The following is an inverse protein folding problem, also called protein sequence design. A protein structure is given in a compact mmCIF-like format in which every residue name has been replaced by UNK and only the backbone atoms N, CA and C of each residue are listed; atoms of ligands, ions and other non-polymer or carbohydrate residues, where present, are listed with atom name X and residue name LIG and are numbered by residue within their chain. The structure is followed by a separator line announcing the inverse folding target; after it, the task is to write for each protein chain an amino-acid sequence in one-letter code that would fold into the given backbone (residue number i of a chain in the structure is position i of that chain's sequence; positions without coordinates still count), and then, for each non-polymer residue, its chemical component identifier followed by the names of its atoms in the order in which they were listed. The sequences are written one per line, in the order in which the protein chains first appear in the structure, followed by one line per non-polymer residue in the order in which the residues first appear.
data_IF_743002802287
#
_entry.id   IF_743002802287
#
_cell.length_a   1.000
_cell.length_b   1.000
_cell.length_c   1.000
_cell.angle_alpha   90.00
_cell.angle_beta   90.00
_cell.angle_gamma   90.00
#
_symmetry.space_group_name_H-M   'P 1'
#
loop_
_entity.id
_entity.type
_entity.pdbx_description
1 polymer ?
#
# COMPACT_ATOMS: atom_id res chain seq x y z
N UNK A 1 -41.49 29.66 -31.46
CA UNK A 1 -40.66 28.59 -31.81
C UNK A 1 -41.14 27.16 -32.65
N UNK A 2 -40.88 27.14 -34.07
CA UNK A 2 -40.91 26.28 -34.85
C UNK A 2 -41.24 24.45 -33.78
N UNK A 3 -42.49 23.89 -34.27
CA UNK A 3 -42.42 22.70 -33.68
C UNK A 3 -41.30 21.52 -33.36
N UNK A 4 -40.29 21.67 -34.83
CA UNK A 4 -39.04 20.91 -34.74
C UNK A 4 -38.06 21.38 -33.89
N UNK A 5 -37.89 23.27 -33.72
CA UNK A 5 -36.66 23.05 -32.94
C UNK A 5 -37.13 22.97 -31.20
N UNK A 6 -38.58 23.04 -30.95
CA UNK A 6 -38.92 22.47 -29.67
C UNK A 6 -38.61 21.36 -29.42
N UNK A 7 -38.93 20.24 -30.89
CA UNK A 7 -38.27 19.00 -30.58
C UNK A 7 -36.73 18.68 -30.06
N UNK A 8 -36.12 19.23 -31.18
CA UNK A 8 -34.85 19.04 -31.00
C UNK A 8 -34.26 20.44 -29.58
N UNK A 9 -34.97 21.17 -29.18
CA UNK A 9 -34.57 21.26 -27.48
C UNK A 9 -34.90 20.38 -26.64
N UNK A 10 -35.53 19.84 -26.53
CA UNK A 10 -35.78 18.53 -25.81
C UNK A 10 -34.81 17.08 -25.41
N UNK A 11 -34.78 16.70 -26.71
CA UNK A 11 -33.67 16.04 -26.82
C UNK A 11 -32.22 16.22 -26.66
N UNK A 12 -31.95 17.66 -26.88
CA UNK A 12 -30.36 18.16 -26.01
C UNK A 12 -30.60 17.83 -24.49
N UNK A 13 -32.03 18.08 -23.91
CA UNK A 13 -32.17 18.71 -22.40
C UNK A 13 -32.52 16.85 -21.83
N UNK A 14 -32.84 15.90 -23.08
CA UNK A 14 -32.75 15.00 -22.33
C UNK A 14 -31.19 14.10 -22.36
N UNK A 15 -30.04 14.43 -23.32
CA UNK A 15 -29.16 13.72 -23.42
C UNK A 15 -27.80 14.19 -22.58
N UNK A 16 -28.37 15.64 -22.20
CA UNK A 16 -27.90 16.44 -21.03
C UNK A 16 -27.82 15.81 -19.71
N UNK A 17 -29.10 15.28 -19.27
CA UNK A 17 -29.68 14.50 -18.12
C UNK A 17 -28.70 13.17 -17.96
N UNK A 18 -28.98 12.63 -19.37
CA UNK A 18 -28.57 10.95 -19.27
C UNK A 18 -27.40 11.22 -19.09
N UNK A 19 -26.56 12.18 -19.51
CA UNK A 19 -25.13 12.37 -19.64
C UNK A 19 -24.93 12.22 -18.39
N UNK A 20 -25.54 13.28 -16.96
CA UNK A 20 -25.52 13.80 -15.67
C UNK A 20 -25.89 12.13 -14.72
N UNK A 21 -26.87 11.44 -15.12
CA UNK A 21 -26.76 10.51 -14.57
C UNK A 21 -25.90 9.66 -15.00
N UNK A 22 -25.08 9.30 -16.06
CA UNK A 22 -24.43 7.86 -16.16
C UNK A 22 -22.77 8.76 -15.27
N UNK A 23 -22.72 10.41 -15.24
CA UNK A 23 -21.72 10.68 -14.23
C UNK A 23 -21.76 10.05 -12.66
N UNK A 24 -23.39 10.81 -12.79
CA UNK A 24 -23.30 10.19 -11.12
C UNK A 24 -23.77 9.51 -10.94
N UNK A 25 -23.97 8.30 -11.86
CA UNK A 25 -23.82 6.62 -11.78
C UNK A 25 -22.35 5.98 -11.84
N UNK A 26 -21.87 6.38 -12.64
CA UNK A 26 -19.82 6.48 -12.32
C UNK A 26 -19.35 6.74 -10.91
N UNK A 27 -19.25 8.04 -10.28
CA UNK A 27 -19.18 8.35 -9.13
C UNK A 27 -19.94 7.48 -8.15
N UNK A 28 -21.09 7.34 -8.26
CA UNK A 28 -21.56 6.37 -7.26
C UNK A 28 -20.81 4.70 -7.02
N UNK A 29 -20.41 4.72 -8.30
CA UNK A 29 -19.71 3.34 -8.67
C UNK A 29 -18.54 3.36 -7.84
N UNK A 30 -17.61 4.45 -8.10
CA UNK A 30 -16.11 4.40 -7.18
C UNK A 30 -16.64 4.45 -5.75
N UNK A 31 -17.35 5.47 -5.80
CA UNK A 31 -17.65 5.57 -3.80
C UNK A 31 -18.24 4.41 -3.43
N UNK A 32 -18.23 3.13 -3.45
CA UNK A 32 -18.22 2.05 -2.91
C UNK A 32 -17.25 1.71 -2.29
N UNK A 33 -17.21 2.28 -0.58
CA UNK A 33 -16.16 1.86 0.33
C UNK A 33 -16.13 0.33 0.56
N UNK A 34 -14.61 -0.01 -0.13
CA UNK A 34 -14.24 -0.86 0.06
C UNK A 34 -14.46 -1.76 1.93
N UNK A 35 -15.21 -3.30 2.38
CA UNK A 35 -15.48 -3.36 3.53
C UNK A 35 -14.49 -3.19 4.53
N UNK A 36 -14.10 -2.94 5.27
CA UNK A 36 -13.13 -3.77 6.32
C UNK A 36 -12.66 -4.57 6.51
N UNK A 37 -11.40 -4.91 6.20
CA UNK A 37 -10.77 -6.16 6.48
C UNK A 37 -10.37 -6.26 8.18
N UNK A 38 -11.04 -7.12 8.84
CA UNK A 38 -11.40 -7.31 10.02
C UNK A 38 -9.52 -8.43 10.72
N UNK A 39 -9.13 -8.12 11.63
CA UNK A 39 -7.68 -8.89 12.37
C UNK A 39 -6.37 -9.12 11.76
N UNK A 40 -6.62 -7.70 10.96
CA UNK A 40 -5.08 -7.18 9.93
C UNK A 40 -4.77 -5.86 10.72
N UNK A 41 -3.83 -5.81 11.66
CA UNK A 41 -2.86 -5.29 12.40
C UNK A 41 -2.28 -3.80 10.87
N UNK A 42 -2.33 -2.46 11.87
CA UNK A 42 -1.86 -1.50 11.03
C UNK A 42 -0.92 -0.97 11.72
N UNK A 43 0.80 -0.93 11.73
CA UNK A 43 1.55 -0.25 12.75
C UNK A 43 2.06 0.94 11.84
N UNK A 44 2.56 1.88 12.62
CA UNK A 44 2.91 3.13 12.58
C UNK A 44 4.16 3.18 12.21
N UNK A 45 4.88 2.46 12.33
CA UNK A 45 6.48 2.32 12.07
C UNK A 45 6.99 0.95 10.97
N UNK A 46 8.44 1.10 11.00
CA UNK A 46 8.60 -0.36 10.59
C UNK A 46 9.22 -1.20 11.62
N UNK A 47 9.72 -0.55 12.81
CA UNK A 47 10.14 -0.91 14.11
C UNK A 47 9.36 -1.38 15.03
N UNK A 48 7.91 -1.18 14.64
CA UNK A 48 7.22 -1.88 15.79
C UNK A 48 6.83 -3.21 15.90
N UNK A 49 6.48 -4.11 16.82
CA UNK A 49 6.21 -5.63 16.79
C UNK A 49 4.89 -6.20 16.38
N UNK A 50 5.10 -7.04 15.54
CA UNK A 50 4.70 -7.63 14.78
C UNK A 50 4.14 -9.61 14.76
N UNK A 51 2.89 -10.21 15.32
CA UNK A 51 2.61 -10.93 15.85
C UNK A 51 1.93 -11.83 14.83
N UNK A 52 1.49 -11.20 13.78
CA UNK A 52 0.24 -12.35 13.02
C UNK A 52 0.48 -11.52 11.70
N UNK A 53 -0.88 -11.64 11.00
CA UNK A 53 -1.30 -10.88 9.71
C UNK A 53 -1.26 -9.39 10.36
N UNK A 54 0.00 -8.72 9.82
CA UNK A 54 0.31 -7.29 9.55
C UNK A 54 0.10 -6.31 8.17
N UNK A 55 0.08 -4.88 8.89
CA UNK A 55 0.35 -4.13 7.26
C UNK A 55 0.97 -2.63 8.11
N UNK A 56 2.00 -2.41 7.10
CA UNK A 56 2.27 -0.98 7.53
C UNK A 56 2.56 0.10 5.88
N UNK A 57 2.20 1.27 6.06
CA UNK A 57 2.57 2.10 5.11
C UNK A 57 2.62 3.42 5.87
N UNK A 58 4.16 4.31 5.00
CA UNK A 58 4.89 5.40 5.30
C UNK A 58 4.02 6.42 5.43
N UNK A 59 2.52 6.89 5.34
CA UNK A 59 2.38 8.15 5.66
C UNK A 59 1.88 8.43 7.09
N UNK A 60 1.51 7.55 7.76
CA UNK A 60 1.41 7.93 9.63
C UNK A 60 3.00 8.20 10.00
N UNK A 61 3.87 7.84 9.57
CA UNK A 61 5.43 8.06 10.11
C UNK A 61 5.78 9.74 9.26
N UNK A 62 5.18 9.91 8.09
CA UNK A 62 5.32 11.07 7.08
C UNK A 62 4.49 12.46 7.80
N UNK A 63 3.26 12.26 8.58
CA UNK A 63 2.71 13.34 9.06
C UNK A 63 2.89 13.10 10.64
N UNK A 64 3.64 11.99 11.17
CA UNK A 64 4.13 12.35 12.36
C UNK A 64 5.94 13.43 12.51
N UNK A 65 6.50 13.15 11.30
CA UNK A 65 7.77 13.79 10.89
C UNK A 65 7.24 15.53 11.02
N UNK A 66 6.33 15.75 10.58
CA UNK A 66 5.09 16.95 10.11
C UNK A 66 5.06 17.37 11.83
N UNK A 67 4.57 16.82 12.32
CA UNK A 67 3.85 17.21 13.63
C UNK A 67 5.35 17.54 14.53
N UNK A 68 6.15 16.66 14.70
CA UNK A 68 7.51 16.85 15.34
C UNK A 68 7.97 17.80 14.99
N UNK A 69 8.74 17.83 13.90
CA UNK A 69 10.21 18.56 13.12
C UNK A 69 9.55 20.17 12.82
N UNK A 70 7.61 20.19 12.48
CA UNK A 70 7.55 21.69 12.78
C UNK A 70 6.50 22.43 13.37
N UNK A 71 6.03 21.82 14.35
CA UNK A 71 5.03 22.12 15.35
C UNK A 71 5.76 22.04 16.78
N UNK A 72 6.16 20.97 17.14
CA UNK A 72 6.55 20.52 18.55
C UNK A 72 8.36 20.86 18.54
N UNK A 73 8.91 20.72 17.54
CA UNK A 73 10.52 20.81 17.21
C UNK A 73 11.31 20.03 18.14
N UNK A 74 10.90 18.79 18.69
CA UNK A 74 11.46 17.75 19.56
C UNK A 74 10.56 16.45 19.70
N UNK A 75 11.29 15.65 20.30
CA UNK A 75 10.86 14.27 20.45
C UNK A 75 9.30 14.20 21.24
N UNK A 76 8.55 14.00 20.48
CA UNK A 76 7.05 13.61 21.46
C UNK A 76 7.49 12.67 22.55
N UNK A 77 6.65 12.82 24.02
CA UNK A 77 7.18 12.04 24.65
C UNK A 77 5.76 12.00 25.83
N UNK A 78 4.67 10.76 25.71
CA UNK A 78 3.79 10.81 26.35
C UNK A 78 4.13 10.50 28.03
N UNK A 79 3.16 10.11 29.11
CA UNK A 79 2.95 9.44 30.28
C UNK A 79 2.23 8.91 30.26
N UNK A 80 1.72 7.44 30.85
CA UNK A 80 2.80 6.48 30.57
C UNK A 80 3.71 7.03 29.21
N UNK A 81 4.82 6.29 28.92
CA UNK A 81 5.65 6.39 27.51
C UNK A 81 4.68 5.49 26.61
N UNK A 82 4.25 5.50 25.25
CA UNK A 82 4.03 5.15 24.52
C UNK A 82 5.14 4.58 23.28
N UNK A 83 5.10 2.96 23.69
CA UNK A 83 6.43 2.72 22.31
C UNK A 83 6.46 3.13 21.00
N UNK A 84 5.39 3.23 20.68
CA UNK A 84 4.89 3.40 19.21
C UNK A 84 5.43 5.17 19.00
N UNK A 85 4.72 5.87 19.78
CA UNK A 85 5.53 7.33 20.14
C UNK A 85 7.36 7.44 19.42
N UNK A 86 7.88 6.44 20.38
CA UNK A 86 8.67 6.62 21.13
C UNK A 86 9.90 5.51 19.79
N UNK A 87 9.44 4.99 18.71
CA UNK A 87 9.22 4.44 17.55
C UNK A 87 9.41 5.74 16.76
N UNK A 88 8.12 6.23 16.67
CA UNK A 88 7.82 7.61 15.25
C UNK A 88 9.29 8.48 15.57
N UNK A 89 9.04 8.79 16.48
CA UNK A 89 10.44 9.71 17.02
C UNK A 89 11.46 9.30 16.58
N UNK A 90 11.80 8.71 16.09
CA UNK A 90 13.71 8.32 15.22
C UNK A 90 13.23 8.59 13.73
N UNK A 91 11.91 8.74 13.18
CA UNK A 91 12.00 9.01 11.89
C UNK A 91 12.84 8.44 11.21
N UNK A 92 12.42 6.89 11.07
CA UNK A 92 12.85 5.53 10.29
C UNK A 92 12.59 5.53 8.98
N UNK A 93 11.29 6.16 8.42
CA UNK A 93 11.59 6.86 7.23
C UNK A 93 10.73 8.12 6.99
N UNK A 94 11.41 9.00 6.05
CA UNK A 94 11.78 10.03 5.63
C UNK A 94 11.57 10.36 3.97
N UNK A 95 10.97 11.65 4.01
CA UNK A 95 10.57 11.95 2.20
C UNK A 95 11.66 11.75 1.44
N UNK A 96 13.04 11.78 1.62
CA UNK A 96 14.16 11.67 0.64
C UNK A 96 14.51 10.47 0.46
N UNK A 97 13.53 9.14 1.29
CA UNK A 97 13.46 7.75 0.41
C UNK A 97 12.64 7.30 -0.19
N UNK A 98 11.84 8.32 -0.57
CA UNK A 98 10.71 7.99 -1.35
C UNK A 98 10.19 9.49 -2.45
N UNK A 99 9.83 9.03 -3.78
CA UNK A 99 9.56 10.45 -4.81
C UNK A 99 8.50 11.24 -4.21
N UNK A 100 8.70 12.09 -4.71
CA UNK A 100 6.87 13.48 -4.14
C UNK A 100 6.08 12.93 -5.04
N UNK A 101 6.49 11.88 -6.05
CA UNK A 101 5.65 11.90 -7.39
C UNK A 101 4.10 10.66 -6.65
N UNK A 102 5.47 9.75 -5.64
CA UNK A 102 4.21 8.56 -5.00
C UNK A 102 3.58 9.41 -3.80
N UNK A 103 3.43 10.41 -3.17
CA UNK A 103 2.53 10.69 -1.73
C UNK A 103 2.14 12.29 -1.71
N UNK A 104 1.07 12.62 -1.87
CA UNK A 104 0.84 14.28 -1.42
C UNK A 104 0.58 14.28 0.24
N UNK A 105 1.05 15.67 0.85
CA UNK A 105 1.16 15.82 1.95
C UNK A 105 0.57 17.48 2.00
N UNK A 106 0.40 17.72 2.85
CA UNK A 106 -0.49 18.94 3.19
C UNK A 106 -0.75 19.30 4.85
N UNK A 107 0.09 20.24 5.62
CA UNK A 107 -0.36 20.08 7.10
C UNK A 107 -0.49 21.96 7.18
N UNK A 108 -0.77 22.51 8.49
CA UNK A 108 -0.65 23.82 9.45
C UNK A 108 -1.84 23.82 10.31
N UNK A 109 -2.73 24.92 10.09
CA UNK A 109 -3.95 25.38 10.65
C UNK A 109 -4.84 24.96 10.39
N UNK A 110 -5.64 24.15 11.10
CA UNK A 110 -7.06 23.47 10.98
C UNK A 110 -7.89 24.26 10.39
N UNK A 111 -7.82 24.38 8.73
CA UNK A 111 -9.04 25.07 8.68
C UNK A 111 -9.97 24.81 7.53
N UNK A 112 -10.99 25.25 7.00
CA UNK A 112 -11.76 24.86 5.69
C UNK A 112 -10.24 24.98 4.55
N UNK A 113 -9.87 26.17 4.21
CA UNK A 113 -9.12 26.28 3.59
C UNK A 113 -8.26 25.00 3.04
N UNK A 114 -7.28 24.82 4.20
CA UNK A 114 -6.54 23.55 4.79
C UNK A 114 -7.45 22.59 3.62
N UNK A 115 -8.77 22.21 4.26
CA UNK A 115 -9.52 20.97 3.98
C UNK A 115 -9.55 20.89 2.20
N UNK A 116 -9.58 22.01 1.80
CA UNK A 116 -9.98 22.12 0.34
C UNK A 116 -8.67 22.01 -0.68
N UNK A 117 -7.43 22.58 -0.32
CA UNK A 117 -6.17 22.40 -0.29
C UNK A 117 -5.96 21.11 -0.76
N UNK A 118 -6.30 19.70 0.33
CA UNK A 118 -6.06 18.47 0.29
C UNK A 118 -6.82 17.73 -0.71
N UNK A 119 -8.29 18.50 -0.70
CA UNK A 119 -9.03 17.80 -1.47
C UNK A 119 -8.90 17.80 -2.96
N UNK A 120 -8.06 19.16 -3.13
CA UNK A 120 -7.85 19.37 -4.77
C UNK A 120 -6.53 19.04 -4.69
N UNK A 121 -5.57 18.77 -4.23
CA UNK A 121 -3.98 18.52 -4.00
C UNK A 121 -4.15 17.13 -4.44
N UNK A 122 -5.20 15.71 -3.51
CA UNK A 122 -4.89 14.76 -3.82
C UNK A 122 -5.53 14.57 -5.03
N UNK A 123 -6.51 15.31 -5.69
CA UNK A 123 -7.03 15.02 -6.90
C UNK A 123 -6.90 15.58 -8.20
N UNK A 124 -5.68 16.23 -7.97
CA UNK A 124 -4.62 16.76 -9.08
C UNK A 124 -3.89 16.35 -8.97
N UNK A 125 -2.94 15.79 -7.85
CA UNK A 125 -1.87 14.25 -8.25
C UNK A 125 -2.56 13.13 -8.33
N UNK A 126 -3.37 12.57 -7.86
CA UNK A 126 -4.05 11.04 -8.10
C UNK A 126 -5.18 10.38 -8.58
N UNK A 127 -6.08 11.77 -8.71
CA UNK A 127 -7.19 11.94 -8.96
C UNK A 127 -7.85 11.04 -8.53
N UNK A 128 -7.54 11.26 -6.88
CA UNK A 128 -8.49 10.28 -5.62
C UNK A 128 -9.35 11.41 -4.97
N UNK A 129 -9.81 10.64 -4.30
CA UNK A 129 -10.48 11.25 -3.05
C UNK A 129 -10.03 11.03 -1.25
N UNK A 130 -9.91 11.20 -0.65
CA UNK A 130 -9.84 10.74 1.05
C UNK A 130 -10.85 9.93 1.60
N UNK A 131 -10.52 9.06 1.67
CA UNK A 131 -11.25 7.94 2.62
C UNK A 131 -11.57 8.61 4.14
N UNK A 132 -10.43 9.16 4.42
CA UNK A 132 -10.63 9.85 6.26
C UNK A 132 -10.92 11.15 6.31
N UNK A 133 -11.01 11.98 5.36
CA UNK A 133 -11.19 13.39 5.80
C UNK A 133 -12.15 13.52 6.32
N UNK A 134 -13.36 12.78 6.19
CA UNK A 134 -14.93 13.69 6.52
C UNK A 134 -14.79 12.19 7.85
N UNK A 135 -13.94 11.46 8.64
CA UNK A 135 -13.55 11.52 9.74
C UNK A 135 -13.29 12.43 10.95
N UNK A 136 -12.98 13.27 10.38
CA UNK A 136 -12.65 14.43 11.39
C UNK A 136 -13.40 15.64 11.45
N UNK A 137 -13.65 16.22 12.36
CA UNK A 137 -14.26 17.35 12.81
C UNK A 137 -14.51 18.54 12.08
N UNK A 138 -15.30 19.51 11.30
CA UNK A 138 -14.84 20.52 10.40
C UNK A 138 -15.72 21.93 11.17
N UNK A 139 -16.79 21.56 11.91
CA UNK A 139 -17.35 22.25 12.59
C UNK A 139 -16.56 24.00 13.35
N UNK A 140 -17.17 25.26 13.26
CA UNK A 140 -16.21 26.12 13.54
C UNK A 140 -15.66 26.29 14.76
N UNK A 141 -16.37 25.44 15.54
CA UNK A 141 -15.67 25.23 17.22
C UNK A 141 -14.82 24.22 17.35
N UNK A 142 -14.87 23.25 16.19
CA UNK A 142 -13.49 22.45 15.76
C UNK A 142 -12.37 22.67 14.92
N UNK A 143 -12.26 24.16 14.16
CA UNK A 143 -11.30 24.99 13.64
C UNK A 143 -10.33 25.37 14.68
N UNK A 144 -9.32 25.80 14.09
CA UNK A 144 -8.31 26.66 14.40
C UNK A 144 -8.84 28.13 15.01
N UNK A 145 -8.15 28.35 16.07
CA UNK A 145 -8.25 29.80 16.44
C UNK A 145 -7.71 30.25 17.50
N UNK A 146 -7.26 32.01 17.08
CA UNK A 146 -6.85 32.41 18.19
C UNK A 146 -6.68 32.28 19.96
N UNK A 147 -7.28 31.66 20.55
CA UNK A 147 -7.13 31.53 21.68
C UNK A 147 -7.04 30.02 21.85
N UNK A 148 -7.31 29.14 20.80
CA UNK A 148 -7.46 27.73 20.69
C UNK A 148 -6.74 27.23 19.68
N UNK A 149 -5.02 27.62 19.77
CA UNK A 149 -4.49 26.96 18.45
C UNK A 149 -4.47 25.81 17.91
N UNK A 150 -5.20 25.24 16.37
CA UNK A 150 -5.33 23.53 16.11
C UNK A 150 -4.78 23.58 15.00
N UNK A 151 -3.99 22.68 14.48
CA UNK A 151 -2.98 21.93 13.79
C UNK A 151 -3.90 20.47 12.93
N UNK A 152 -3.51 20.25 11.51
CA UNK A 152 -4.24 19.31 11.52
C UNK A 152 -2.57 18.97 10.14
N UNK A 153 -2.19 17.53 10.34
CA UNK A 153 -1.18 17.02 9.31
C UNK A 153 -2.27 15.88 8.13
N UNK A 154 -1.71 15.64 7.17
CA UNK A 154 -2.40 14.92 6.08
C UNK A 154 -1.54 14.28 5.03
N UNK A 155 -1.27 13.28 5.05
CA UNK A 155 -0.46 12.79 3.84
C UNK A 155 -1.35 11.91 3.24
N UNK A 156 -1.35 11.32 2.05
CA UNK A 156 -1.51 10.28 1.24
C UNK A 156 -0.56 9.68 0.29
N UNK A 157 -0.73 8.62 0.32
CA UNK A 157 0.67 7.79 -0.60
C UNK A 157 -0.52 6.93 -1.57
N UNK A 158 -0.37 7.08 -3.03
CA UNK A 158 -1.14 6.41 -4.32
C UNK A 158 -0.43 5.86 -5.03
N UNK A 159 -0.04 4.48 -4.98
CA UNK A 159 0.31 3.93 -6.27
C UNK A 159 -0.72 2.76 -7.14
N UNK A 160 -0.80 3.18 -8.20
CA UNK A 160 -0.33 1.84 -9.41
C UNK A 160 0.68 1.43 -10.05
N UNK A 161 0.86 0.44 -10.33
CA UNK A 161 1.73 -0.50 -10.74
C UNK A 161 1.39 -1.42 -11.87
N UNK A 162 1.91 -1.67 -12.72
CA UNK A 162 1.66 -2.93 -13.58
C UNK A 162 2.92 -3.92 -13.92
N UNK A 163 2.98 -5.23 -13.90
CA UNK A 163 4.48 -6.01 -14.48
C UNK A 163 4.30 -6.09 -15.61
N UNK A 164 5.67 -6.10 -16.40
CA UNK A 164 6.26 -6.16 -17.37
C UNK A 164 5.57 -6.63 -18.24
N UNK A 165 5.45 -7.60 -17.60
CA UNK A 165 4.12 -8.88 -18.41
C UNK A 165 3.31 -9.26 -17.50
N UNK A 166 1.84 -9.66 -18.25
CA UNK A 166 1.08 -10.08 -17.09
C UNK A 166 1.26 -11.36 -16.69
N UNK A 167 1.26 -11.69 -15.33
CA UNK A 167 1.07 -13.45 -15.33
C UNK A 167 -0.04 -14.14 -15.80
N UNK A 168 -0.23 -15.91 -15.64
CA UNK A 168 -0.91 -16.70 -15.61
C UNK A 168 -2.02 -16.55 -14.06
N UNK A 169 -2.90 -16.68 -14.08
CA UNK A 169 -3.94 -16.65 -13.73
C UNK A 169 -4.10 -17.91 -13.24
N UNK A 170 -3.74 -18.68 -12.43
CA UNK A 170 -3.48 -20.01 -11.68
C UNK A 170 -4.75 -21.08 -11.28
N UNK A 171 -4.84 -22.54 -11.25
CA UNK A 171 -5.84 -23.29 -10.49
C UNK A 171 -6.02 -22.96 -9.18
N UNK A 172 -6.59 -22.63 -8.69
CA UNK A 172 -7.12 -22.72 -6.93
C UNK A 172 -6.20 -23.71 -6.31
N UNK A 173 -5.39 -23.13 -5.53
CA UNK A 173 -4.54 -24.43 -4.24
C UNK A 173 -4.52 -23.83 -2.85
N UNK A 174 -4.00 -24.73 -1.89
CA UNK A 174 -4.07 -24.55 -1.13
C UNK A 174 -2.86 -23.35 -0.24
N UNK A 175 -3.28 -22.49 0.46
CA UNK A 175 -2.13 -21.57 1.54
C UNK A 175 -2.06 -22.61 2.63
N UNK A 176 -0.97 -23.14 3.23
CA UNK A 176 -0.72 -23.82 4.71
C UNK A 176 -1.95 -24.65 4.55
N UNK A 177 -3.06 -24.74 5.11
CA UNK A 177 -4.04 -25.39 6.01
C UNK A 177 -5.09 -24.34 5.57
N UNK A 178 -5.76 -23.82 4.39
CA UNK A 178 -6.50 -23.11 3.85
C UNK A 178 -6.67 -23.19 2.23
N UNK A 179 -7.70 -24.50 2.17
CA UNK A 179 -8.32 -24.89 0.54
C UNK A 179 -8.58 -23.30 -0.05
N UNK A 180 -8.96 -23.52 -1.14
CA UNK A 180 -9.75 -22.81 -2.33
C UNK A 180 -9.20 -21.59 -2.59
N UNK A 181 -7.88 -21.02 -2.52
CA UNK A 181 -7.18 -19.85 -2.75
C UNK A 181 -7.08 -19.37 -4.25
N UNK A 182 -7.66 -18.31 -4.78
CA UNK A 182 -6.53 -17.90 -5.96
C UNK A 182 -5.41 -17.65 -6.07
N UNK A 183 -4.69 -17.83 -6.78
CA UNK A 183 -3.02 -17.81 -7.10
C UNK A 183 -3.22 -17.13 -8.54
N UNK A 184 -2.39 -16.40 -8.50
CA UNK A 184 -0.98 -16.24 -10.19
C UNK A 184 0.18 -16.16 -9.82
N UNK A 185 0.52 -16.71 -11.43
CA UNK A 185 2.33 -16.98 -11.57
C UNK A 185 2.63 -17.70 -12.77
N UNK A 186 3.60 -18.00 -12.89
CA UNK A 186 4.39 -18.76 -14.02
C UNK A 186 3.50 -20.15 -14.53
N UNK A 187 3.21 -20.38 -15.12
CA UNK A 187 2.35 -21.44 -16.01
C UNK A 187 3.55 -22.42 -16.77
N UNK A 188 3.80 -23.30 -17.15
CA UNK A 188 4.30 -24.29 -17.91
C UNK A 188 4.84 -23.49 -19.57
N UNK A 189 3.73 -23.09 -19.65
CA UNK A 189 3.57 -22.40 -21.14
C UNK A 189 4.27 -20.77 -21.37
N UNK A 190 4.28 -20.13 -19.88
CA UNK A 190 4.57 -18.75 -19.61
C UNK A 190 5.88 -18.53 -20.88
N UNK A 191 5.69 -17.77 -21.17
CA UNK A 191 7.29 -17.19 -22.33
C UNK A 191 8.41 -16.35 -21.40
N UNK A 192 9.60 -16.28 -21.62
CA UNK A 192 10.63 -15.96 -21.02
C UNK A 192 10.89 -15.04 -20.35
N UNK A 193 9.74 -13.86 -21.62
CA UNK A 193 9.69 -12.62 -21.10
C UNK A 193 8.64 -11.99 -19.14
N UNK A 194 8.12 -13.20 -18.95
CA UNK A 194 7.13 -13.33 -18.11
C UNK A 194 8.40 -13.99 -16.66
N UNK A 195 9.03 -14.79 -17.31
CA UNK A 195 10.08 -15.42 -16.50
C UNK A 195 11.64 -14.17 -16.00
N UNK A 196 11.85 -13.42 -16.67
CA UNK A 196 12.98 -12.34 -17.11
C UNK A 196 12.31 -11.17 -16.27
N UNK A 197 11.04 -11.11 -15.88
CA UNK A 197 10.80 -9.78 -14.73
C UNK A 197 10.84 -10.50 -13.31
N UNK A 198 10.85 -11.78 -12.71
CA UNK A 198 11.46 -12.37 -11.69
C UNK A 198 12.73 -12.40 -11.61
N UNK A 199 13.35 -11.79 -10.14
CA UNK A 199 14.57 -12.09 -9.88
C UNK A 199 14.74 -12.62 -8.75
N UNK A 200 15.01 -13.55 -8.45
CA UNK A 200 15.62 -14.54 -7.28
C UNK A 200 16.64 -13.40 -5.95
N UNK A 201 16.11 -13.44 -5.35
CA UNK A 201 16.76 -12.77 -3.95
C UNK A 201 17.94 -13.82 -3.39
N UNK A 202 17.02 -14.82 -3.12
CA UNK A 202 17.44 -15.98 -2.70
C UNK A 202 16.72 -17.22 -2.38
N UNK A 203 17.31 -18.69 -2.12
CA UNK A 203 16.77 -19.53 -2.76
C UNK A 203 17.52 -20.12 -1.39
N UNK A 204 16.93 -21.14 -0.49
CA UNK A 204 17.74 -21.62 0.46
C UNK A 204 16.78 -22.79 0.48
N UNK A 205 15.45 -22.98 0.94
CA UNK A 205 14.52 -24.03 0.42
C UNK A 205 13.13 -23.77 -0.32
N UNK A 206 12.09 -24.38 -0.72
CA UNK A 206 11.15 -24.41 -0.79
C UNK A 206 10.17 -23.31 0.24
N UNK A 207 10.34 -23.15 0.95
CA UNK A 207 10.20 -23.29 2.35
C UNK A 207 10.58 -21.26 3.15
N UNK A 208 11.97 -21.13 2.41
CA UNK A 208 12.94 -20.30 2.75
C UNK A 208 13.20 -19.41 1.22
N UNK A 209 13.25 -19.00 0.61
CA UNK A 209 13.46 -18.15 -0.65
C UNK A 209 12.86 -16.40 -0.04
N UNK A 210 13.65 -15.71 -1.06
CA UNK A 210 12.70 -14.44 -1.24
C UNK A 210 12.56 -13.67 -3.12
N UNK A 211 11.90 -13.83 -3.34
CA UNK A 211 11.79 -13.12 -4.65
C UNK A 211 11.40 -11.37 -4.89
N UNK A 212 11.88 -11.23 -6.30
CA UNK A 212 11.61 -9.90 -6.30
C UNK A 212 10.90 -9.47 -8.01
N UNK A 213 10.09 -9.16 -8.07
CA UNK A 213 9.11 -8.51 -9.22
C UNK A 213 9.45 -7.43 -9.80
N UNK A 214 9.93 -7.18 -11.36
CA UNK A 214 9.61 -5.66 -11.52
C UNK A 214 8.97 -5.03 -12.44
N UNK A 215 8.47 -4.12 -12.14
CA UNK A 215 7.13 -3.38 -12.83
C UNK A 215 7.81 -3.15 -14.09
N UNK A 216 6.72 -1.89 -15.06
CA UNK A 216 6.97 -1.30 -15.50
C UNK A 216 7.12 0.45 -15.43
N UNK A 217 6.99 0.58 -14.09
CA UNK A 217 7.47 1.70 -13.25
C UNK A 217 8.49 1.65 -12.11
N UNK A 218 9.22 2.47 -11.57
CA UNK A 218 10.36 2.03 -10.56
C UNK A 218 9.43 1.14 -9.55
N UNK A 219 8.82 0.94 -9.33
CA UNK A 219 8.13 -0.21 -8.28
C UNK A 219 8.74 -1.79 -8.05
N UNK A 220 8.84 -1.88 -7.54
CA UNK A 220 9.16 -3.35 -7.04
C UNK A 220 8.49 -4.01 -5.95
N UNK A 221 7.79 -5.27 -6.08
CA UNK A 221 7.16 -6.07 -5.70
C UNK A 221 8.20 -7.30 -5.01
N UNK A 222 8.49 -7.30 -3.41
CA UNK A 222 9.23 -8.34 -3.13
C UNK A 222 8.01 -9.18 -2.14
N UNK A 223 8.71 -10.60 -2.29
CA UNK A 223 7.69 -11.53 -1.53
C UNK A 223 9.38 -12.35 -0.71
N UNK A 224 8.52 -12.55 0.57
CA UNK A 224 9.62 -12.77 1.72
C UNK A 224 8.76 -14.27 1.86
N UNK A 225 8.93 -15.54 1.85
CA UNK A 225 8.48 -16.95 2.34
C UNK A 225 8.87 -16.84 3.99
N UNK A 226 8.08 -17.30 4.91
CA UNK A 226 8.25 -17.68 6.25
C UNK A 226 9.37 -17.10 6.59
N UNK A 227 8.65 -15.23 6.98
CA UNK A 227 9.97 -14.46 7.23
C UNK A 227 10.29 -14.38 8.54
N UNK A 228 11.61 -13.92 8.61
CA UNK A 228 12.19 -13.86 9.87
C UNK A 228 12.01 -12.44 10.99
N UNK A 229 11.58 -12.67 11.87
CA UNK A 229 12.00 -11.42 12.72
C UNK A 229 10.63 -10.70 13.49
N UNK A 230 10.75 -9.94 14.38
CA UNK A 230 9.13 -9.37 15.06
C UNK A 230 8.95 -7.98 14.70
N UNK A 231 9.52 -7.44 13.70
CA UNK A 231 9.20 -5.75 13.40
C UNK A 231 9.35 -6.10 11.62
N UNK A 232 8.81 -5.34 10.78
CA UNK A 232 8.86 -5.15 9.70
C UNK A 232 10.74 -4.92 8.85
N UNK A 233 11.11 -3.90 10.02
CA UNK A 233 12.12 -3.97 10.03
C UNK A 233 13.23 -4.73 10.42
N UNK A 234 13.02 -6.16 11.10
CA UNK A 234 13.99 -7.29 11.41
C UNK A 234 13.88 -8.27 10.12
N UNK A 235 12.48 -8.33 9.63
CA UNK A 235 12.21 -9.04 8.31
C UNK A 235 13.07 -8.62 6.94
N UNK A 236 12.68 -7.44 6.70
CA UNK A 236 13.64 -7.16 5.55
C UNK A 236 14.67 -6.29 5.82
N UNK A 237 15.31 -6.85 6.80
CA UNK A 237 16.95 -6.70 6.95
C UNK A 237 17.46 -8.21 6.86
N UNK A 238 17.00 -9.31 7.73
CA UNK A 238 17.25 -10.40 7.40
C UNK A 238 16.89 -10.77 5.84
N UNK A 239 15.91 -10.61 5.37
CA UNK A 239 16.13 -11.02 3.84
C UNK A 239 16.86 -10.39 2.95
N UNK A 240 17.39 -8.72 3.27
CA UNK A 240 18.22 -8.25 2.92
C UNK A 240 19.69 -8.57 3.07
N UNK A 241 20.09 -9.26 4.13
CA UNK A 241 21.22 -9.90 4.51
C UNK A 241 21.36 -11.38 4.04
N UNK A 242 20.30 -12.64 3.89
CA UNK A 242 20.40 -13.71 3.39
C UNK A 242 20.93 -13.30 1.51
N UNK A 243 20.07 -12.30 1.00
CA UNK A 243 20.04 -11.93 -0.59
C UNK A 243 21.54 -11.41 -1.03
N UNK A 244 22.43 -11.18 0.12
CA UNK A 244 23.71 -10.37 -0.19
C UNK A 244 24.14 -11.36 -0.05
N UNK A 245 24.23 -12.77 1.23
CA UNK A 245 24.89 -13.84 1.23
C UNK A 245 24.81 -14.89 0.41
N UNK A 246 23.67 -14.94 -0.44
CA UNK A 246 23.25 -15.91 -1.27
C UNK A 246 24.14 -16.01 -2.58
N UNK A 247 24.82 -17.16 -2.82
CA UNK A 247 25.86 -17.15 -4.17
C UNK A 247 25.31 -18.25 -5.61
N UNK A 248 23.94 -18.38 -4.98
CA UNK A 248 22.92 -19.08 -6.20
C UNK A 248 22.59 -18.13 -7.39
N UNK A 249 22.11 -18.69 -8.90
CA UNK A 249 21.91 -17.93 -9.85
C UNK A 249 20.60 -16.92 -9.07
N UNK A 250 20.82 -16.10 -9.26
CA UNK A 250 19.45 -14.84 -9.08
C UNK A 250 19.18 -14.49 -10.51
N UNK A 251 18.97 -15.24 -11.10
CA UNK A 251 17.98 -15.47 -12.46
C UNK A 251 17.44 -16.42 -12.08
N UNK A 252 15.21 -16.21 -12.57
CA UNK A 252 14.39 -17.45 -12.77
C UNK A 252 14.54 -18.28 -13.90
N UNK A 253 14.62 -19.25 -13.71
CA UNK A 253 15.38 -20.50 -15.10
C UNK A 253 13.62 -20.78 -15.31
N UNK A 254 13.84 -21.91 -16.72
CA UNK A 254 12.35 -22.52 -17.36
C UNK A 254 12.25 -23.51 -16.39
N UNK A 255 12.85 -24.07 -15.24
CA UNK A 255 12.62 -25.13 -14.60
C UNK A 255 12.10 -24.56 -13.18
N UNK A 256 11.96 -23.48 -13.03
CA UNK A 256 11.73 -22.91 -12.01
C UNK A 256 10.38 -22.79 -12.15
N UNK A 257 9.95 -22.95 -10.30
CA UNK A 257 7.77 -22.49 -10.48
C UNK A 257 7.57 -21.52 -9.95
N UNK A 258 6.62 -20.76 -10.00
CA UNK A 258 6.06 -19.53 -9.38
C UNK A 258 4.63 -19.13 -8.91
N UNK A 259 4.13 -19.22 -7.78
CA UNK A 259 2.56 -18.87 -7.58
C UNK A 259 2.32 -17.85 -6.37
N UNK A 260 2.06 -16.91 -6.42
CA UNK A 260 1.57 -16.17 -5.54
C UNK A 260 0.16 -16.04 -4.98
N UNK A 261 -0.80 -16.32 -4.22
CA UNK A 261 -2.22 -15.61 -4.01
C UNK A 261 -2.42 -14.34 -4.35
N UNK A 262 -3.38 -14.41 -5.08
CA UNK A 262 -4.05 -12.74 -4.87
C UNK A 262 -4.40 -12.33 -3.86
N UNK A 263 -4.03 -10.93 -3.42
CA UNK A 263 -4.53 -10.09 -1.94
C UNK A 263 -5.25 -8.99 -2.50
N UNK A 264 -6.19 -8.67 -1.36
CA UNK A 264 -7.35 -7.66 -1.58
C UNK A 264 -7.74 -7.24 -0.27
N UNK A 265 -7.16 -6.46 0.50
CA UNK A 265 -7.52 -5.09 1.77
C UNK A 265 -7.74 -4.31 1.61
N UNK A 266 -8.79 -4.13 3.37
CA UNK A 266 -8.50 -2.74 3.50
C UNK A 266 -8.66 -2.38 4.49
N UNK A 267 -7.50 -1.85 4.92
CA UNK A 267 -7.88 -1.51 7.21
C UNK A 267 -8.06 -0.54 7.37
N UNK A 268 -8.64 0.39 8.40
CA UNK A 268 -8.61 1.59 9.13
C UNK A 268 -7.78 1.33 10.71
N UNK A 269 -6.65 1.92 11.17
CA UNK A 269 -6.60 2.10 12.30
C UNK A 269 -6.93 3.13 12.81
N UNK A 270 -7.70 3.08 14.14
CA UNK A 270 -7.41 4.31 15.07
C UNK A 270 -6.53 4.44 16.11
N UNK A 271 -5.83 5.24 16.27
CA UNK A 271 -4.41 5.33 17.10
C UNK A 271 -5.05 5.75 18.43
N UNK A 272 -5.88 5.43 19.31
CA UNK A 272 -6.03 5.57 20.36
C UNK A 272 -5.25 5.43 21.36
N UNK A 273 -4.56 4.73 21.67
CA UNK A 273 -3.13 4.93 22.08
C UNK A 273 -2.17 5.99 22.14
N UNK A 274 -2.47 7.23 20.93
CA UNK A 274 -1.60 8.46 20.96
C UNK A 274 -3.11 9.78 20.90
N UNK A 275 -4.17 9.23 21.05
CA UNK A 275 -5.01 10.68 21.60
C UNK A 275 -5.32 10.79 22.90
N UNK A 276 -6.16 11.90 23.24
CA UNK A 276 -6.27 12.90 24.38
C UNK A 276 -5.38 12.63 25.54
N UNK A 277 -4.30 12.39 25.32
CA UNK A 277 -3.02 12.25 26.21
C UNK A 277 -1.86 13.64 25.62
N UNK A 278 -1.69 14.44 26.77
CA UNK A 278 -1.05 15.70 27.00
C UNK A 278 0.74 15.00 26.80
N UNK A 279 0.93 16.09 25.98
CA UNK A 279 2.63 16.14 25.65
C UNK A 279 3.01 17.63 25.29
N UNK A 280 4.03 17.62 25.43
CA UNK A 280 4.84 19.02 25.68
C UNK A 280 5.68 19.38 24.41
N UNK A 281 6.12 20.70 23.70
CA UNK A 281 7.43 21.24 23.84
C UNK A 281 8.39 21.84 24.23
N UNK A 282 9.53 22.35 23.31
CA UNK A 282 9.97 22.96 24.86
C UNK A 282 9.91 24.39 25.42
N UNK A 283 8.81 24.81 25.24
CA UNK A 283 8.32 26.01 25.63
C UNK A 283 7.46 25.61 26.66
N UNK A 284 6.80 24.24 26.67
CA UNK A 284 6.60 23.72 28.04
C UNK A 284 4.67 24.05 27.90
N UNK A 285 4.52 24.41 26.18
CA UNK A 285 2.85 24.68 25.68
C UNK A 285 2.63 23.14 25.75
N UNK A 286 1.46 22.66 26.16
CA UNK A 286 0.51 21.71 25.82
C UNK A 286 -0.45 21.05 24.80
N UNK A 287 0.20 19.72 24.40
CA UNK A 287 -0.65 19.35 23.21
C UNK A 287 -1.46 18.68 23.47
N UNK A 288 -2.42 18.02 22.65
CA UNK A 288 -3.29 16.93 22.67
C UNK A 288 -3.70 16.28 21.62
N UNK A 289 -3.66 15.20 20.89
CA UNK A 289 -3.54 14.85 19.50
C UNK A 289 -5.03 14.48 19.63
N UNK A 290 -6.47 14.96 18.98
CA UNK A 290 -7.50 14.98 19.34
C UNK A 290 -8.10 13.85 18.73
N UNK A 291 -8.01 12.90 17.59
CA UNK A 291 -7.67 12.12 16.57
C UNK A 291 -6.47 11.94 15.51
N UNK A 292 -6.24 10.38 15.43
CA UNK A 292 -4.98 10.20 14.68
C UNK A 292 -5.97 8.91 13.72
N UNK A 293 -6.29 8.59 12.89
CA UNK A 293 -6.39 8.05 12.02
C UNK A 293 -5.40 7.10 11.19
N UNK A 294 -5.53 6.09 10.37
CA UNK A 294 -4.23 5.54 9.24
C UNK A 294 -5.56 4.58 8.27
N UNK A 295 -5.47 4.85 6.38
CA UNK A 295 -6.47 3.67 6.12
C UNK A 295 -5.18 3.14 5.12
N UNK A 296 -5.11 1.89 5.27
CA UNK A 296 -4.20 1.04 4.24
C UNK A 296 -4.96 0.45 2.77
N UNK A 297 -5.54 0.75 1.52
CA UNK A 297 -6.24 0.01 0.78
C UNK A 297 -5.10 -1.17 0.08
N UNK A 298 -4.97 -1.81 -0.18
CA UNK A 298 -4.16 -2.60 -0.71
C UNK A 298 -4.46 -4.01 -2.04
N UNK A 299 -4.38 -4.02 -3.37
CA UNK A 299 -4.86 -4.85 -3.65
C UNK A 299 -3.33 -5.17 -4.85
N UNK A 300 -3.16 -6.42 -5.06
CA UNK A 300 -2.54 -7.35 -6.04
C UNK A 300 -3.08 -8.62 -6.91
N UNK A 301 -3.04 -8.47 -7.98
CA UNK A 301 -3.59 -9.25 -9.15
C UNK A 301 -2.40 -9.90 -9.74
N UNK A 302 -3.21 -10.55 -10.65
CA UNK A 302 -1.87 -11.22 -12.21
C UNK A 302 -1.55 -9.98 -13.16
N UNK A 303 -1.79 -8.50 -12.75
CA UNK A 303 -1.22 -7.64 -13.37
C UNK A 303 -0.80 -6.33 -12.59
N UNK A 304 -0.50 -6.35 -11.53
CA UNK A 304 -0.39 -5.80 -10.82
C UNK A 304 -1.94 -4.48 -9.74
N UNK A 305 -1.86 -3.67 -10.36
CA UNK A 305 -3.00 -2.75 -9.78
C UNK A 305 -3.51 -2.39 -10.94
N UNK A 306 -4.67 -3.36 -11.66
CA UNK A 306 -5.97 -2.23 -12.69
C UNK A 306 -5.37 -1.64 -13.61
N UNK A 307 -5.99 -1.92 -15.11
CA UNK A 307 -6.37 -3.27 -15.86
C UNK A 307 -6.91 -2.54 -17.13
N UNK A 308 -6.31 -3.26 -18.34
CA UNK A 308 -6.97 -3.60 -19.48
C UNK A 308 -5.76 -4.47 -20.83
N UNK A 309 -6.65 -5.37 -20.90
CA UNK A 309 -5.50 -6.67 -21.95
C UNK A 309 -5.55 -6.76 -23.69
N UNK A 310 -5.08 -7.21 -24.37
CA UNK A 310 -5.31 -8.85 -24.23
C UNK A 310 -3.49 -9.17 -25.22
N UNK A 311 -3.59 -10.36 -25.01
CA UNK A 311 -2.48 -10.92 -26.37
C UNK A 311 -2.76 -12.56 -26.49
N UNK A 312 -1.53 -13.01 -27.85
CA UNK A 312 -1.49 -14.44 -28.38
C UNK A 312 -0.23 -14.94 -28.10
N UNK A 313 -0.02 -16.14 -28.47
CA UNK A 313 1.59 -16.74 -28.00
C UNK A 313 1.59 -17.68 -29.34
N UNK A 314 2.99 -17.94 -29.71
CA UNK A 314 3.70 -19.42 -30.13
C UNK A 314 5.12 -19.41 -29.71
N UNK A 315 5.28 -20.41 -30.06
CA UNK A 315 6.96 -21.41 -30.18
C UNK A 315 7.73 -22.15 -28.85
N UNK A 316 8.38 -23.07 -29.54
CA UNK A 316 8.97 -24.41 -28.80
C UNK A 316 10.67 -24.34 -28.60
N UNK A 317 11.04 -24.89 -27.65
CA UNK A 317 12.46 -25.33 -27.95
C UNK A 317 13.03 -26.71 -27.15
N UNK A 318 13.45 -27.37 -27.50
CA UNK A 318 13.90 -28.67 -27.12
C UNK A 318 14.80 -28.77 -26.07
N UNK A 319 15.09 -29.92 -25.31
CA UNK A 319 15.24 -30.00 -24.01
C UNK A 319 17.13 -29.59 -23.88
N UNK A 320 17.29 -28.97 -22.79
CA UNK A 320 18.36 -28.86 -22.20
C UNK A 320 18.56 -29.83 -20.64
N UNK A 321 20.02 -29.88 -20.41
CA UNK A 321 20.33 -30.87 -19.26
C UNK A 321 19.05 -30.46 -17.74
N UNK A 322 19.04 -31.57 -17.31
CA UNK A 322 18.23 -31.29 -15.79
C UNK A 322 19.11 -30.47 -14.81
N UNK A 323 19.06 -29.06 -14.67
CA UNK A 323 19.35 -28.91 -13.55
C UNK A 323 18.04 -28.56 -12.62
N UNK A 324 18.15 -28.41 -11.18
CA UNK A 324 17.35 -28.64 -10.11
C UNK A 324 15.84 -27.46 -10.12
N UNK A 325 15.10 -28.06 -10.30
CA UNK A 325 14.38 -27.02 -10.10
C UNK A 325 13.87 -26.71 -8.73
N UNK A 326 14.04 -25.40 -8.94
CA UNK A 326 13.74 -24.17 -7.82
C UNK A 326 12.04 -23.87 -7.16
N UNK A 327 11.82 -23.81 -6.33
CA UNK A 327 10.09 -24.13 -6.22
C UNK A 327 9.58 -22.62 -5.42
N UNK A 328 9.58 -21.56 -6.40
CA UNK A 328 8.91 -20.41 -5.46
C UNK A 328 7.34 -20.73 -5.41
N UNK A 329 7.14 -21.20 -4.32
CA UNK A 329 5.18 -21.41 -4.03
C UNK A 329 5.36 -20.49 -2.79
N UNK A 330 4.35 -18.97 -2.61
CA UNK A 330 4.07 -18.23 -1.94
C UNK A 330 3.07 -18.87 -1.31
N UNK A 331 2.76 -20.48 -1.20
CA UNK A 331 1.50 -20.87 -0.37
C UNK A 331 1.33 -21.16 0.97
N UNK A 332 2.16 -20.26 2.06
CA UNK A 332 2.35 -20.49 2.85
C UNK A 332 2.82 -18.72 4.14
N UNK A 333 2.78 -18.50 5.05
CA UNK A 333 3.20 -17.41 5.55
C UNK A 333 4.32 -16.72 5.27
N UNK A 334 3.98 -15.30 4.12
CA UNK A 334 4.94 -14.47 4.11
C UNK A 334 4.76 -13.02 4.19
N UNK A 335 6.30 -12.38 3.81
CA UNK A 335 5.92 -10.55 3.64
C UNK A 335 5.76 -10.64 2.41
N UNK A 336 5.18 -9.44 1.99
CA UNK A 336 5.08 -8.23 0.98
C UNK A 336 5.88 -7.16 1.26
N UNK A 337 6.69 -6.53 0.45
CA UNK A 337 7.24 -5.41 0.56
C UNK A 337 7.00 -4.12 -0.77
N UNK A 338 6.34 -3.33 -0.61
CA UNK A 338 6.03 -2.62 -1.97
C UNK A 338 7.69 -0.81 -1.80
N UNK A 339 8.77 -1.29 -2.40
CA UNK A 339 9.99 -0.49 -2.72
C UNK A 339 10.18 0.55 -3.77
N UNK A 340 10.56 1.23 -4.18
CA UNK A 340 11.13 1.75 -5.16
C UNK A 340 12.50 1.36 -5.74
N UNK A 341 12.81 0.92 -7.00
CA UNK A 341 14.38 0.26 -7.11
C UNK A 341 15.42 1.52 -6.59
N UNK A 342 15.35 2.13 -6.86
CA UNK A 342 16.34 3.51 -7.13
C UNK A 342 16.39 3.85 -4.91
N UNK A 343 15.39 3.29 -4.39
CA UNK A 343 15.98 3.76 -2.59
C UNK A 343 15.71 2.23 -1.76
N UNK A 344 16.19 2.82 -0.69
CA UNK A 344 16.73 1.36 0.04
C UNK A 344 15.44 0.68 1.10
N UNK A 345 14.32 1.88 1.43
CA UNK A 345 13.48 1.66 1.89
C UNK A 345 12.14 1.26 1.67
N UNK A 346 11.49 0.34 1.82
CA UNK A 346 9.91 -0.15 1.82
C UNK A 346 9.20 0.86 1.96
N UNK A 347 8.14 1.37 1.20
CA UNK A 347 6.93 2.77 1.51
C UNK A 347 5.85 1.81 1.43
N UNK A 348 5.99 0.60 1.59
CA UNK A 348 4.64 -0.49 2.12
C UNK A 348 5.38 -1.68 2.32
N UNK A 349 4.46 -2.45 3.51
CA UNK A 349 5.01 -3.52 3.77
C UNK A 349 3.94 -4.59 4.60
N UNK A 350 3.42 -5.75 4.35
CA UNK A 350 2.39 -6.66 5.16
C UNK A 350 2.94 -7.63 4.73
N UNK A 351 2.71 -8.51 6.21
CA UNK A 351 2.71 -10.02 6.59
C UNK A 351 1.33 -10.59 6.42
N UNK A 352 1.18 -12.05 5.76
CA UNK A 352 -0.17 -12.65 5.40
C UNK A 352 0.33 -13.75 6.06
N UNK A 353 -0.56 -14.15 6.97
CA UNK A 353 -0.73 -15.63 8.01
C UNK A 353 -1.71 -16.23 7.85
N UNK A 354 -2.99 -15.80 7.56
CA UNK A 354 -4.18 -15.71 7.42
C UNK A 354 -4.63 -15.75 5.83
N UNK A 355 -4.49 -16.24 5.12
CA UNK A 355 -5.21 -15.61 3.74
C UNK A 355 -6.72 -15.23 3.30
N UNK A 356 -7.40 -15.93 4.34
CA UNK A 356 -8.90 -16.02 4.23
C UNK A 356 -9.38 -14.92 4.73
N UNK A 357 -8.10 -13.61 4.88
CA UNK A 357 -8.86 -12.03 5.17
C UNK A 357 -8.76 -11.45 4.14
N UNK A 358 -8.35 -12.10 2.98
CA UNK A 358 -7.05 -11.18 1.81
C UNK A 358 -8.31 -11.97 0.49
N UNK A 359 -9.19 -12.63 -0.01
CA UNK A 359 -9.76 -13.20 -0.76
C UNK A 359 -11.22 -13.47 -0.85
#
# INVERSE_FOLDING_TARGET
MTKNKIITLVFVVLAIVSLALIYIFRIRKNNKSIPVTEGVAVVPTFDDEISSDSSYCATFQLVWNDMKNEIIKKDIVFNPEEIMATNLNKESFTEDMISDSYYFKAFGPKTIKLKEEIVNGIKEKFNQTSDILDDFDWGEDALDDPDLRRYFFYTMLYREFEYKQRFTVLENSNFGNYEDVKYFGVASNSSSEVRNQIIVLFYNSKDDFAIKLTTKSNDEVIFYKNPKGKTFNEIYSNMTNDANKYTGSKNFSNNDTFKVPMINFNVKREYNELQNKPFYDDENREYVIEKAVQTINFKLDEKGGRVKSEAAIDTNVTSAPVKESRNFNVDDTFAIFLKESSRDMPYFAARIDNIKKYQ
#
